data_IF_328169312462
#
_entry.id   IF_328169312462
#
_cell.length_a   1.000
_cell.length_b   1.000
_cell.length_c   1.000
_cell.angle_alpha   90.00
_cell.angle_beta   90.00
_cell.angle_gamma   90.00
#
_symmetry.space_group_name_H-M   'P 1'
#
loop_
_entity.id
_entity.type
_entity.pdbx_description
1 polymer ?
#
# COMPACT_ATOMS: atom_id res chain seq x y z
N UNK A 1 8.50 -7.15 57.23
CA UNK A 1 8.93 -7.83 56.20
C UNK A 1 7.84 -8.43 55.43
N UNK A 2 6.62 -8.64 54.73
CA UNK A 2 6.59 -8.02 53.08
C UNK A 2 5.61 -9.60 52.59
N UNK A 3 4.66 -9.28 52.65
CA UNK A 3 3.78 -10.07 52.02
C UNK A 3 3.83 -10.18 50.61
N UNK A 4 3.17 -11.98 49.83
CA UNK A 4 3.59 -12.42 49.05
C UNK A 4 3.03 -11.30 47.39
N UNK A 5 3.43 -12.53 46.12
CA UNK A 5 4.22 -12.32 44.94
C UNK A 5 2.71 -11.89 43.82
N UNK A 6 2.60 -10.64 43.04
CA UNK A 6 1.72 -11.04 41.90
C UNK A 6 2.16 -9.66 41.23
N UNK A 7 2.82 -9.99 40.11
CA UNK A 7 2.92 -9.40 38.78
C UNK A 7 3.56 -10.38 37.69
N UNK A 8 2.62 -11.10 37.10
CA UNK A 8 1.39 -10.72 36.08
C UNK A 8 1.32 -9.22 35.42
N UNK A 9 2.37 -9.28 35.25
CA UNK A 9 2.65 -8.36 33.33
C UNK A 9 2.37 -9.19 32.80
N UNK A 10 0.60 -8.81 32.73
CA UNK A 10 -0.39 -9.14 31.12
C UNK A 10 0.04 -8.10 30.26
N UNK A 11 0.36 -8.59 29.73
CA UNK A 11 -0.10 -7.58 27.92
C UNK A 11 -0.26 -6.44 28.10
N UNK A 12 0.93 -5.97 27.23
CA UNK A 12 1.09 -4.67 25.92
C UNK A 12 1.69 -5.44 24.78
N UNK A 13 -0.03 -6.61 24.31
CA UNK A 13 0.42 -6.07 23.07
C UNK A 13 -0.09 -5.10 22.90
N UNK A 14 0.86 -4.93 22.30
CA UNK A 14 0.49 -3.00 21.64
C UNK A 14 -0.57 -2.91 20.43
N UNK A 15 -1.18 -2.45 20.90
CA UNK A 15 -2.20 -2.88 19.31
C UNK A 15 -1.62 -2.07 18.48
N UNK A 16 -1.62 -3.62 17.50
CA UNK A 16 -1.14 -2.88 16.19
C UNK A 16 -2.34 -1.91 15.42
N UNK A 17 -1.74 -0.52 15.83
CA UNK A 17 -2.58 0.08 15.67
C UNK A 17 -3.10 0.30 13.93
N UNK A 18 -4.39 -0.06 13.75
CA UNK A 18 -4.97 0.04 12.51
C UNK A 18 -4.46 1.36 12.04
N UNK A 19 -3.31 1.49 10.71
CA UNK A 19 -3.32 2.70 10.44
C UNK A 19 -4.44 3.39 9.20
N UNK A 20 -4.69 4.23 9.39
CA UNK A 20 -6.25 4.74 8.99
C UNK A 20 -5.45 4.62 7.07
N UNK A 21 -5.93 3.79 6.13
CA UNK A 21 -6.54 4.37 5.05
C UNK A 21 -6.65 5.23 4.37
N UNK A 22 -5.90 6.39 4.51
CA UNK A 22 -6.78 8.09 4.50
C UNK A 22 -6.09 8.84 3.62
N UNK A 23 -6.30 10.48 3.13
CA UNK A 23 -5.75 11.30 2.13
C UNK A 23 -6.17 10.91 1.24
N UNK A 24 -4.72 11.50 0.07
CA UNK A 24 -4.89 10.96 -1.44
C UNK A 24 -5.67 9.60 -1.54
N UNK A 25 -4.44 8.70 -1.18
CA UNK A 25 -5.09 7.36 -1.41
C UNK A 25 -6.32 6.57 -1.06
N UNK A 26 -7.03 7.56 0.09
CA UNK A 26 -8.59 7.18 0.13
C UNK A 26 -9.20 8.04 -0.76
N UNK A 27 -8.81 8.79 -1.27
CA UNK A 27 -9.68 9.66 -2.16
C UNK A 27 -9.80 9.17 -3.39
N UNK A 28 -8.19 8.46 -4.14
CA UNK A 28 -7.89 7.72 -5.28
C UNK A 28 -8.45 6.66 -4.75
N UNK A 29 -8.81 5.82 -4.05
CA UNK A 29 -9.68 4.57 -4.32
C UNK A 29 -11.00 4.69 -4.35
N UNK A 30 -11.90 5.60 -3.63
CA UNK A 30 -13.18 6.03 -3.60
C UNK A 30 -13.69 6.62 -5.15
N UNK A 31 -12.87 6.79 -5.59
CA UNK A 31 -13.12 7.54 -7.00
C UNK A 31 -12.73 6.16 -7.65
N UNK A 32 -11.69 5.26 -7.84
CA UNK A 32 -11.85 4.23 -8.38
C UNK A 32 -12.67 3.42 -8.05
N UNK A 33 -13.68 3.63 -7.23
CA UNK A 33 -14.71 2.69 -6.77
C UNK A 33 -15.66 3.04 -7.22
N UNK A 34 -16.42 4.15 -7.46
CA UNK A 34 -17.50 5.08 -8.01
C UNK A 34 -17.44 5.07 -9.25
N UNK A 35 -15.64 4.67 -10.30
CA UNK A 35 -16.14 4.47 -11.39
C UNK A 35 -15.71 3.03 -12.30
N UNK A 36 -15.45 2.32 -11.32
CA UNK A 36 -15.43 0.57 -11.62
C UNK A 36 -16.83 -0.29 -10.70
N UNK A 37 -17.47 0.70 -9.67
CA UNK A 37 -18.17 -0.22 -9.17
C UNK A 37 -18.12 -1.46 -8.46
N UNK A 38 -16.33 -1.55 -8.21
CA UNK A 38 -15.58 -2.24 -7.27
C UNK A 38 -15.71 -2.07 -6.19
N UNK A 39 -16.10 -2.54 -4.78
CA UNK A 39 -15.24 -1.81 -3.68
C UNK A 39 -13.97 -2.23 -3.42
N UNK A 40 -13.05 -1.14 -3.32
CA UNK A 40 -11.65 -0.83 -2.86
C UNK A 40 -11.33 -0.54 -1.15
N UNK A 41 -12.31 0.30 -0.71
CA UNK A 41 -11.98 0.98 0.55
C UNK A 41 -11.59 -0.11 1.35
N UNK A 42 -13.17 -0.56 1.74
CA UNK A 42 -13.37 -1.41 2.91
C UNK A 42 -12.39 -3.02 2.92
N UNK A 43 -11.90 -3.10 1.95
CA UNK A 43 -10.98 -4.51 1.94
C UNK A 43 -9.29 -3.85 2.32
N UNK A 44 -9.09 -2.81 1.58
CA UNK A 44 -8.03 -2.26 2.28
C UNK A 44 -7.54 -1.90 3.53
N UNK A 45 -9.06 -1.14 3.93
CA UNK A 45 -8.88 -1.25 5.14
C UNK A 45 -8.36 -2.22 6.34
N UNK A 46 -8.88 -3.42 5.85
CA UNK A 46 -9.08 -4.50 6.84
C UNK A 46 -7.21 -5.44 6.11
N UNK A 47 -6.79 -5.23 5.36
CA UNK A 47 -5.75 -5.36 4.40
C UNK A 47 -4.11 -5.73 5.18
N UNK A 48 -3.48 -6.67 5.12
CA UNK A 48 -1.94 -6.68 5.63
C UNK A 48 -0.72 -5.92 5.03
N UNK A 49 -0.19 -5.76 5.69
CA UNK A 49 1.09 -4.22 5.49
C UNK A 49 1.22 -4.62 4.40
N UNK A 50 1.70 -5.65 3.89
CA UNK A 50 2.05 -6.35 2.67
C UNK A 50 1.29 -5.88 1.28
N UNK A 51 -0.08 -6.15 1.68
CA UNK A 51 -1.34 -5.68 0.56
C UNK A 51 -1.60 -4.29 0.69
N UNK A 52 -1.49 -3.34 1.48
CA UNK A 52 -1.57 -2.00 1.81
C UNK A 52 -0.62 -1.24 1.57
N UNK A 53 0.64 -1.81 1.40
CA UNK A 53 1.82 -1.05 0.57
C UNK A 53 1.43 -1.20 -0.81
N UNK A 54 1.67 -1.96 -1.04
CA UNK A 54 1.03 -2.99 -2.51
C UNK A 54 0.23 -1.97 -2.99
N UNK A 55 -0.83 -1.95 -2.11
CA UNK A 55 -2.39 -0.81 -2.96
C UNK A 55 -1.65 0.87 -2.98
N UNK A 56 -0.59 1.40 -1.95
CA UNK A 56 -0.25 2.36 -2.27
C UNK A 56 0.03 2.75 -3.46
N UNK A 57 1.31 1.66 -3.60
CA UNK A 57 2.27 1.95 -4.79
C UNK A 57 1.19 1.86 -6.04
N UNK A 58 0.44 1.03 -6.22
CA UNK A 58 -0.79 1.27 -7.57
C UNK A 58 -1.76 2.59 -7.39
N UNK A 59 -2.23 2.54 -6.26
CA UNK A 59 -2.78 4.10 -6.10
C UNK A 59 -1.85 4.91 -6.51
N UNK A 60 -0.84 5.57 -6.08
CA UNK A 60 0.54 6.39 -6.56
C UNK A 60 0.26 6.44 -8.11
N UNK A 61 0.31 5.31 -8.59
CA UNK A 61 0.67 4.90 -9.97
C UNK A 61 -0.20 5.16 -10.92
N UNK A 62 -1.71 5.55 -10.28
CA UNK A 62 -2.89 5.76 -11.00
C UNK A 62 -2.98 7.01 -10.26
N UNK A 63 -2.66 7.96 -9.49
CA UNK A 63 -3.30 8.63 -9.28
C UNK A 63 -2.29 10.26 -9.82
N UNK A 64 -0.65 9.60 -9.73
CA UNK A 64 0.19 10.71 -10.49
C UNK A 64 0.91 9.70 -10.90
N UNK A 65 0.74 9.02 -12.24
CA UNK A 65 1.64 8.11 -13.36
C UNK A 65 2.94 9.04 -13.75
N UNK A 66 3.86 8.07 -14.45
CA UNK A 66 5.07 8.56 -14.05
C UNK A 66 4.77 7.93 -15.81
N UNK A 67 5.51 8.26 -16.82
CA UNK A 67 5.69 8.34 -18.57
C UNK A 67 5.87 6.40 -18.44
N UNK A 68 6.24 5.66 -17.56
CA UNK A 68 6.17 4.19 -17.75
C UNK A 68 4.69 3.66 -17.15
N UNK A 69 4.19 4.35 -15.87
CA UNK A 69 2.74 3.94 -15.37
C UNK A 69 1.83 4.22 -16.74
N UNK A 70 1.91 5.13 -17.45
CA UNK A 70 0.99 5.72 -18.18
C UNK A 70 0.88 4.50 -19.59
N UNK A 71 2.52 3.91 -19.71
CA UNK A 71 2.55 3.07 -20.99
C UNK A 71 1.70 1.83 -20.34
N UNK A 72 2.22 1.45 -18.61
CA UNK A 72 1.47 0.34 -18.58
C UNK A 72 -0.23 0.08 -18.51
N UNK A 73 -0.80 1.31 -18.00
CA UNK A 73 -2.00 1.40 -17.69
C UNK A 73 -2.59 2.08 -18.96
N UNK A 74 -2.50 2.44 -19.88
CA UNK A 74 -2.82 2.91 -21.38
C UNK A 74 -4.12 2.03 -21.72
N UNK A 75 -4.38 0.17 -21.34
CA UNK A 75 -5.56 -0.50 -22.13
C UNK A 75 -6.09 -0.46 -20.98
N UNK A 76 -5.91 -0.22 -19.42
CA UNK A 76 -6.58 -0.57 -18.79
C UNK A 76 -7.78 0.00 -18.23
N UNK A 77 -8.93 -0.58 -17.74
CA UNK A 77 -9.93 0.20 -17.13
C UNK A 77 -10.12 0.38 -15.78
N UNK A 78 -10.53 1.58 -14.96
CA UNK A 78 -11.07 1.52 -13.88
C UNK A 78 -11.32 0.01 -12.99
N UNK A 79 -12.22 -0.65 -14.02
CA UNK A 79 -12.37 -2.30 -13.41
C UNK A 79 -11.68 -3.16 -13.20
N UNK A 80 -10.61 -3.06 -14.63
CA UNK A 80 -9.29 -3.82 -14.96
C UNK A 80 -8.73 -3.78 -13.61
N UNK A 81 -7.93 -2.65 -13.33
CA UNK A 81 -7.33 -1.35 -12.53
C UNK A 81 -7.75 -2.14 -11.04
N UNK A 82 -8.93 -2.23 -10.64
CA UNK A 82 -9.54 -2.43 -9.28
C UNK A 82 -9.73 -4.01 -9.17
N UNK A 83 -9.85 -4.72 -9.47
CA UNK A 83 -9.69 -5.90 -10.19
C UNK A 83 -8.44 -6.59 -9.91
N UNK A 84 -7.57 -6.27 -10.13
CA UNK A 84 -6.26 -6.29 -10.30
C UNK A 84 -5.30 -6.05 -8.85
N UNK A 85 -5.87 -5.24 -8.68
CA UNK A 85 -5.21 -4.29 -6.80
C UNK A 85 -5.54 -5.60 -6.52
N UNK A 86 -7.22 -6.20 -6.26
CA UNK A 86 -7.30 -7.07 -5.55
C UNK A 86 -6.68 -8.32 -4.88
N UNK A 87 -6.52 -8.70 -6.62
CA UNK A 87 -6.14 -10.36 -6.82
C UNK A 87 -4.88 -11.03 -7.00
N UNK A 88 -4.23 -9.80 -7.55
CA UNK A 88 -2.98 -10.37 -7.51
C UNK A 88 -2.11 -10.10 -6.85
N UNK A 89 -1.12 -11.07 -6.54
CA UNK A 89 0.07 -10.84 -5.64
C UNK A 89 0.58 -9.50 -5.01
N UNK A 90 0.53 -8.91 -3.76
CA UNK A 90 1.22 -7.93 -3.18
C UNK A 90 2.49 -7.52 -3.75
N UNK A 91 3.87 -8.38 -4.11
CA UNK A 91 4.89 -8.04 -4.24
C UNK A 91 5.23 -8.72 -5.80
N UNK A 92 4.32 -9.26 -6.55
CA UNK A 92 4.01 -8.89 -7.94
C UNK A 92 3.67 -7.51 -8.11
N UNK A 93 2.62 -7.02 -7.48
CA UNK A 93 2.21 -6.15 -7.89
C UNK A 93 3.01 -4.81 -7.57
N UNK A 94 4.03 -4.90 -6.93
CA UNK A 94 5.13 -3.98 -6.23
C UNK A 94 6.35 -4.13 -7.38
N UNK A 95 6.56 -5.49 -7.43
CA UNK A 95 7.86 -5.24 -8.73
C UNK A 95 7.66 -5.15 -9.66
N UNK A 96 6.04 -5.21 -10.42
CA UNK A 96 5.76 -4.96 -11.54
C UNK A 96 5.61 -3.43 -11.80
N UNK A 97 5.56 -2.24 -10.31
CA UNK A 97 5.44 -1.21 -10.65
C UNK A 97 6.89 -0.36 -10.27
N UNK A 98 7.62 -1.20 -9.43
CA UNK A 98 9.36 -1.19 -9.13
C UNK A 98 9.85 -1.82 -8.31
N UNK A 99 10.59 -2.92 -8.90
CA UNK A 99 11.79 -3.63 -8.63
C UNK A 99 12.53 -3.47 -7.33
N UNK A 100 12.78 -2.02 -6.98
CA UNK A 100 12.97 -1.46 -5.77
C UNK A 100 11.91 -2.08 -4.53
N UNK A 101 11.21 -2.34 -4.99
CA UNK A 101 9.66 -2.66 -3.70
C UNK A 101 9.62 -4.80 -4.09
N UNK A 102 10.31 -5.12 -4.56
CA UNK A 102 10.11 -6.64 -4.73
C UNK A 102 10.76 -7.50 -3.15
N UNK A 103 11.74 -6.59 -1.93
CA UNK A 103 11.54 -7.48 -0.90
C UNK A 103 9.86 -7.26 -0.07
N UNK A 104 9.45 -8.15 0.15
CA UNK A 104 8.51 -8.70 1.37
C UNK A 104 8.71 -7.83 2.37
N UNK A 105 10.13 -8.18 2.63
CA UNK A 105 10.11 -7.18 4.84
C UNK A 105 9.89 -5.85 4.19
N UNK A 106 10.62 -5.12 3.54
CA UNK A 106 11.04 -3.98 2.85
C UNK A 106 9.21 -3.03 2.39
N UNK A 107 8.49 -3.89 1.39
CA UNK A 107 7.62 -3.48 1.28
C UNK A 107 6.51 -3.78 2.28
N UNK A 108 6.52 -4.65 3.15
CA UNK A 108 5.76 -4.19 4.58
C UNK A 108 6.06 -2.99 5.33
N UNK A 109 7.62 -3.01 5.81
CA UNK A 109 7.58 -1.06 6.17
C UNK A 109 7.05 -0.26 5.81
N UNK A 110 6.89 -0.46 4.18
CA UNK A 110 6.26 0.57 3.88
C UNK A 110 4.99 0.76 4.34
N UNK A 111 4.08 -0.69 4.16
CA UNK A 111 2.78 -0.05 4.38
C UNK A 111 2.76 0.32 6.06
N UNK A 112 3.29 -0.10 6.65
CA UNK A 112 4.35 0.36 7.72
C UNK A 112 4.32 1.78 8.50
N UNK A 113 4.30 2.89 7.04
CA UNK A 113 4.96 4.03 7.09
C UNK A 113 3.87 4.73 7.21
N UNK A 114 4.24 6.26 7.50
CA UNK A 114 3.32 7.59 7.19
C UNK A 114 2.92 7.69 5.31
N UNK A 115 2.08 7.55 5.08
CA UNK A 115 1.47 7.75 3.43
C UNK A 115 2.82 8.92 3.05
N UNK A 116 3.49 8.66 2.18
CA UNK A 116 4.31 9.89 1.84
C UNK A 116 3.28 10.37 0.38
N UNK A 117 3.46 11.51 -0.46
CA UNK A 117 2.86 12.10 -1.39
C UNK A 117 3.28 10.98 -2.32
N UNK A 118 2.43 10.87 -3.45
CA UNK A 118 2.25 9.79 -4.91
C UNK A 118 3.38 10.04 -5.35
N UNK A 119 4.20 11.03 -5.90
CA UNK A 119 5.31 10.91 -6.76
C UNK A 119 6.69 10.37 -5.47
N UNK A 120 6.86 10.66 -4.38
CA UNK A 120 7.53 9.97 -2.95
C UNK A 120 7.85 8.28 -3.10
N UNK A 121 6.96 8.00 -4.12
CA UNK A 121 7.06 6.34 -4.51
C UNK A 121 8.36 6.01 -4.93
N UNK A 122 8.28 7.44 -6.37
CA UNK A 122 9.21 6.63 -7.33
C UNK A 122 10.44 7.59 -7.39
N UNK A 123 10.71 7.81 -6.25
CA UNK A 123 12.63 8.45 -6.21
C UNK A 123 13.21 8.20 -6.95
N UNK A 124 13.44 9.23 -7.90
CA UNK A 124 14.67 9.47 -8.92
C UNK A 124 15.55 8.71 -8.62
N UNK A 125 15.37 7.43 -9.22
CA UNK A 125 16.98 6.47 -9.73
C UNK A 125 17.38 7.37 -10.82
N UNK A 126 18.50 8.71 -10.44
CA UNK A 126 19.10 9.00 -11.42
C UNK A 126 19.74 8.12 -12.08
N UNK A 127 19.26 7.91 -14.02
CA UNK A 127 20.00 7.43 -14.74
C UNK A 127 21.76 7.68 -14.64
N UNK A 128 22.31 8.01 -13.90
CA UNK A 128 23.79 7.75 -13.83
C UNK A 128 24.33 7.43 -12.85
N UNK A 129 24.66 5.45 -12.71
CA UNK A 129 25.53 5.10 -12.58
C UNK A 129 24.97 3.17 -12.90
N UNK A 130 25.35 2.32 -13.24
CA UNK A 130 27.09 1.92 -14.69
C UNK A 130 26.92 1.88 -15.92
#
# INVERSE_FOLDING_TARGET
MAHDPSSDARHETRPHGFRPFCGWALETASQLEEQSGIRLVVPLFGASDLRRAAAFLALAAWHSPTSRHEILFSELTAEEFSTWLLREDPIEIAELLDSAWRDPQKLALLGNEPLPAPAGYWTTRDPERD
#
